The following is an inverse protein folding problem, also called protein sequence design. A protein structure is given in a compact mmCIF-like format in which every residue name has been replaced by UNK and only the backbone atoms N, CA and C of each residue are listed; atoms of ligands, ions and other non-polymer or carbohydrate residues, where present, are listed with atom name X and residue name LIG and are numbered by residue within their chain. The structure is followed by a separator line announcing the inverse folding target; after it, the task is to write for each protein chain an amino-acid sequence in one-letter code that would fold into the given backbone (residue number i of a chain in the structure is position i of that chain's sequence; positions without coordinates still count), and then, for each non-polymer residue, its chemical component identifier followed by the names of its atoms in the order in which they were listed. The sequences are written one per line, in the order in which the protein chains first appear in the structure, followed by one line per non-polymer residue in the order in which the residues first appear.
data_IF_709494452988
#
_entry.id   IF_709494452988
#
_cell.length_a   1.000
_cell.length_b   1.000
_cell.length_c   1.000
_cell.angle_alpha   90.00
_cell.angle_beta   90.00
_cell.angle_gamma   90.00
#
_symmetry.space_group_name_H-M   'P 1'
#
loop_
_entity.id
_entity.type
_entity.pdbx_description
1 polymer ?
#
# COMPACT_ATOMS: atom_id res chain seq x y z
N UNK A 1 25.72 -1.07 -30.46
CA UNK A 1 26.56 -0.99 -29.13
C UNK A 1 26.05 -1.36 -28.15
N UNK A 2 26.74 -2.35 -26.97
CA UNK A 2 26.49 -3.18 -26.25
C UNK A 2 27.47 -2.98 -24.95
N UNK A 3 27.01 -2.25 -24.24
CA UNK A 3 27.97 -2.11 -23.47
C UNK A 3 27.45 -2.40 -21.71
N UNK A 4 28.06 -4.01 -21.46
CA UNK A 4 27.84 -4.91 -19.91
C UNK A 4 28.44 -4.07 -19.28
N UNK A 5 27.74 -3.41 -18.10
CA UNK A 5 29.01 -2.72 -16.78
C UNK A 5 28.54 -3.83 -15.85
N UNK A 6 30.12 -4.32 -15.85
CA UNK A 6 30.22 -5.87 -14.75
C UNK A 6 30.51 -4.89 -13.24
N UNK A 7 29.26 -4.39 -12.48
CA UNK A 7 30.42 -4.11 -10.77
C UNK A 7 30.88 -5.43 -10.37
N UNK A 8 32.19 -5.37 -9.77
CA UNK A 8 33.21 -5.62 -9.05
C UNK A 8 32.65 -5.50 -7.27
N UNK A 9 32.83 -6.92 -6.74
CA UNK A 9 32.82 -7.37 -5.61
C UNK A 9 34.04 -6.04 -5.07
N UNK A 10 33.99 -5.39 -3.64
CA UNK A 10 35.40 -5.85 -3.05
C UNK A 10 35.03 -5.29 -2.24
N UNK A 11 35.39 -6.64 -0.77
CA UNK A 11 35.06 -6.84 0.50
C UNK A 11 35.92 -6.10 0.79
N UNK A 12 35.99 -5.45 1.74
CA UNK A 12 37.39 -4.52 2.39
C UNK A 12 37.27 -5.22 4.21
N UNK A 13 37.14 -6.06 4.50
CA UNK A 13 38.00 -6.24 5.80
C UNK A 13 38.94 -5.46 6.55
N UNK A 14 38.65 -4.57 7.21
CA UNK A 14 39.58 -4.15 8.30
C UNK A 14 39.46 -4.26 9.68
N UNK A 15 40.22 -5.38 10.17
CA UNK A 15 40.86 -5.64 11.16
C UNK A 15 42.12 -4.49 11.32
N UNK A 16 41.32 -4.07 12.60
CA UNK A 16 42.93 -3.42 14.00
C UNK A 16 42.52 -2.59 14.43
N UNK A 17 42.59 -2.58 15.66
CA UNK A 17 43.17 -1.24 16.74
C UNK A 17 41.81 -1.24 17.71
N UNK A 18 42.22 -2.24 18.62
CA UNK A 18 41.87 -1.93 20.25
C UNK A 18 41.75 -3.05 21.10
N UNK A 19 43.17 -3.67 20.99
CA UNK A 19 43.45 -4.78 22.25
C UNK A 19 45.05 -4.66 22.39
N UNK A 20 45.21 -3.60 23.31
CA UNK A 20 46.11 -3.35 24.39
C UNK A 20 45.92 -3.12 25.95
N UNK A 21 45.08 -3.61 26.51
CA UNK A 21 44.87 -2.90 27.80
C UNK A 21 43.62 -3.30 28.44
N UNK A 22 43.61 -4.81 28.61
CA UNK A 22 42.78 -5.67 29.68
C UNK A 22 43.34 -6.60 30.04
N UNK A 23 44.14 -7.13 30.07
CA UNK A 23 45.14 -8.23 30.45
C UNK A 23 45.80 -8.09 31.97
N UNK A 24 44.23 -8.21 32.98
CA UNK A 24 45.10 -8.13 34.32
C UNK A 24 43.64 -8.45 35.28
N UNK A 25 43.55 -9.76 35.43
CA UNK A 25 42.39 -9.91 36.51
C UNK A 25 41.61 -10.63 36.17
N UNK A 26 41.29 -12.26 35.63
CA UNK A 26 40.46 -12.90 35.66
C UNK A 26 41.11 -14.28 35.26
N UNK A 27 41.84 -14.39 36.18
CA UNK A 27 42.21 -16.04 36.86
C UNK A 27 41.87 -16.38 38.33
N UNK A 28 40.58 -15.65 38.22
CA UNK A 28 40.47 -16.44 39.82
C UNK A 28 39.10 -16.69 39.65
N UNK A 29 38.36 -17.43 38.84
CA UNK A 29 37.35 -18.49 39.29
C UNK A 29 36.94 -19.53 38.25
N UNK A 30 37.97 -20.38 39.41
CA UNK A 30 37.88 -22.03 38.31
C UNK A 30 37.39 -22.38 39.82
N UNK A 31 37.62 -22.07 40.97
CA UNK A 31 37.38 -22.49 42.31
C UNK A 31 36.50 -23.02 43.15
N UNK A 32 35.26 -22.20 42.66
CA UNK A 32 33.64 -22.07 43.53
C UNK A 32 32.60 -22.87 43.39
N UNK A 33 33.27 -23.83 42.17
CA UNK A 33 31.46 -24.20 41.35
C UNK A 33 31.23 -25.91 42.49
N UNK A 34 30.94 -26.08 43.75
CA UNK A 34 31.00 -26.91 44.50
C UNK A 34 29.99 -26.15 45.82
N UNK A 35 29.39 -26.05 45.57
CA UNK A 35 28.55 -25.37 46.88
C UNK A 35 26.94 -24.72 46.60
N UNK A 36 26.06 -25.02 47.29
CA UNK A 36 24.58 -24.62 47.38
C UNK A 36 24.27 -23.40 46.58
N UNK A 37 25.18 -22.30 46.79
CA UNK A 37 25.42 -20.97 46.64
C UNK A 37 25.22 -20.62 44.97
N UNK A 38 25.91 -21.40 44.31
CA UNK A 38 25.65 -21.20 42.27
C UNK A 38 24.44 -20.84 41.88
N UNK A 39 23.30 -20.77 42.43
CA UNK A 39 21.99 -20.23 41.97
C UNK A 39 21.62 -18.59 42.00
N UNK A 40 22.29 -18.23 42.91
CA UNK A 40 22.37 -16.66 42.81
C UNK A 40 23.16 -15.80 41.66
N UNK A 41 24.88 -16.52 41.19
CA UNK A 41 25.35 -16.02 40.48
C UNK A 41 25.15 -16.54 38.79
N UNK A 42 24.13 -17.50 38.69
CA UNK A 42 23.55 -17.65 37.37
C UNK A 42 22.70 -17.20 36.57
N UNK A 43 21.97 -16.34 38.24
CA UNK A 43 20.13 -15.41 37.81
C UNK A 43 20.90 -13.69 37.36
N UNK A 44 21.70 -13.66 38.05
CA UNK A 44 22.55 -12.08 37.47
C UNK A 44 23.40 -12.30 36.35
N UNK A 45 23.74 -13.32 35.71
CA UNK A 45 24.49 -13.50 34.53
C UNK A 45 23.14 -13.48 33.77
N UNK A 46 22.61 -13.76 33.81
CA UNK A 46 21.27 -14.40 32.89
C UNK A 46 20.68 -12.72 32.75
N UNK A 47 20.26 -12.03 34.03
CA UNK A 47 19.41 -10.72 33.76
C UNK A 47 20.47 -9.63 32.73
N UNK A 48 21.71 -10.06 32.97
CA UNK A 48 22.49 -8.82 32.33
C UNK A 48 22.82 -8.98 30.99
N UNK A 49 22.87 -10.73 30.72
CA UNK A 49 22.65 -10.62 29.22
C UNK A 49 21.27 -10.71 28.28
N UNK A 50 20.20 -10.61 29.24
CA UNK A 50 18.91 -10.45 29.04
C UNK A 50 18.77 -9.30 28.38
N UNK A 51 19.25 -8.38 29.50
CA UNK A 51 18.92 -6.74 29.35
C UNK A 51 19.59 -6.31 27.85
N UNK A 52 20.87 -6.70 28.17
CA UNK A 52 22.10 -6.50 26.77
C UNK A 52 21.16 -6.92 25.65
N UNK A 53 20.58 -8.21 25.31
CA UNK A 53 19.97 -8.87 24.27
C UNK A 53 18.48 -7.81 23.78
N UNK A 54 18.04 -7.30 24.70
CA UNK A 54 16.81 -6.44 24.94
C UNK A 54 17.28 -5.08 24.07
N UNK A 55 18.72 -4.30 24.52
CA UNK A 55 19.14 -2.95 24.13
C UNK A 55 19.47 -3.46 22.86
N UNK A 56 20.33 -4.60 22.73
CA UNK A 56 20.64 -4.59 21.29
C UNK A 56 19.78 -5.03 20.19
N UNK A 57 18.46 -5.34 20.39
CA UNK A 57 17.19 -5.54 19.73
C UNK A 57 16.37 -4.35 19.62
N UNK A 58 16.31 -3.50 20.40
CA UNK A 58 15.57 -2.30 20.84
C UNK A 58 16.06 -1.14 20.36
N UNK A 59 17.58 -1.06 19.66
CA UNK A 59 18.09 0.00 19.14
C UNK A 59 18.28 0.09 17.83
N UNK A 60 17.70 -0.90 17.08
CA UNK A 60 17.50 -0.83 15.56
C UNK A 60 16.34 -0.40 14.91
N UNK A 61 16.15 0.47 15.42
CA UNK A 61 15.15 1.77 14.18
C UNK A 61 15.99 3.44 13.82
N UNK A 62 16.47 2.89 13.09
CA UNK A 62 17.09 4.31 12.61
C UNK A 62 16.33 4.52 11.26
N UNK A 63 15.37 5.46 11.80
CA UNK A 63 14.87 6.42 11.01
C UNK A 63 16.12 7.04 9.97
N UNK A 64 16.67 6.26 8.89
CA UNK A 64 17.40 7.25 8.22
C UNK A 64 16.45 7.42 7.15
N UNK A 65 17.46 9.33 6.81
CA UNK A 65 16.77 10.23 5.59
C UNK A 65 15.97 9.44 4.84
N UNK A 66 15.02 9.72 4.58
CA UNK A 66 13.69 8.90 3.64
C UNK A 66 14.52 9.00 2.35
N UNK A 67 14.91 8.13 1.49
CA UNK A 67 14.90 7.89 0.24
C UNK A 67 13.96 8.63 -1.02
N UNK A 68 15.13 9.69 -1.88
CA UNK A 68 14.11 10.83 -2.30
C UNK A 68 13.28 10.10 -3.00
N UNK A 69 13.45 8.90 -3.51
CA UNK A 69 12.61 8.33 -4.62
C UNK A 69 11.83 7.62 -4.03
N UNK A 70 11.41 6.87 -2.60
CA UNK A 70 10.57 6.34 -2.66
C UNK A 70 9.38 7.53 -2.12
N UNK A 71 8.60 7.57 -2.80
CA UNK A 71 6.95 8.08 -2.46
C UNK A 71 6.61 6.84 -1.49
N UNK A 72 6.45 6.69 -0.21
CA UNK A 72 5.63 5.77 0.48
C UNK A 72 4.72 6.49 0.32
N UNK A 73 3.40 6.05 -1.01
CA UNK A 73 1.72 6.02 -1.44
C UNK A 73 1.61 5.19 -0.06
N UNK A 74 0.37 5.64 0.63
CA UNK A 74 -0.19 4.88 1.28
C UNK A 74 -0.92 3.53 0.67
N UNK A 75 -1.28 2.28 1.55
CA UNK A 75 -1.03 1.31 0.74
C UNK A 75 -2.70 1.40 0.84
N UNK A 76 -3.49 1.87 -0.26
CA UNK A 76 -4.87 2.48 -1.02
C UNK A 76 -4.46 2.61 -2.27
N UNK A 77 -5.33 1.98 -3.03
CA UNK A 77 -5.81 1.42 -4.62
C UNK A 77 -7.27 2.48 -5.03
N UNK A 78 -6.70 2.86 -5.92
CA UNK A 78 -8.38 3.80 -6.71
C UNK A 78 -7.68 3.45 -8.32
N UNK A 79 -9.51 2.40 -8.86
CA UNK A 79 -9.11 1.81 -9.85
C UNK A 79 -10.42 2.59 -10.79
N UNK A 80 -10.19 2.90 -11.93
CA UNK A 80 -11.05 3.28 -12.80
C UNK A 80 -11.26 2.17 -14.29
N UNK A 81 -12.55 1.72 -14.37
CA UNK A 81 -12.97 1.04 -14.95
C UNK A 81 -13.68 1.87 -16.39
N UNK A 82 -13.07 1.96 -17.35
CA UNK A 82 -13.62 3.03 -18.36
C UNK A 82 -14.08 1.82 -19.88
N UNK A 83 -14.59 2.66 -20.61
CA UNK A 83 -14.87 1.99 -22.14
C UNK A 83 -13.48 1.83 -23.04
N UNK A 84 -13.93 1.08 -23.77
CA UNK A 84 -12.83 1.21 -24.48
C UNK A 84 -11.81 2.51 -25.27
N UNK A 85 -12.16 3.39 -25.14
CA UNK A 85 -11.91 4.95 -25.80
C UNK A 85 -10.60 5.47 -24.28
N UNK A 86 -10.66 4.72 -23.01
CA UNK A 86 -10.02 5.07 -21.75
C UNK A 86 -10.23 6.46 -21.30
N UNK A 87 -9.29 7.24 -21.00
CA UNK A 87 -9.19 8.50 -20.35
C UNK A 87 -8.64 9.79 -21.64
N UNK A 88 -8.41 9.33 -22.75
CA UNK A 88 -8.93 10.50 -23.57
C UNK A 88 -9.88 11.40 -23.65
N UNK A 89 -9.23 12.91 -23.55
CA UNK A 89 -9.77 14.18 -23.72
C UNK A 89 -11.32 14.02 -24.72
N UNK A 90 -12.27 14.89 -23.83
CA UNK A 90 -13.38 14.67 -24.62
C UNK A 90 -14.65 12.95 -24.50
N UNK A 91 -13.75 11.90 -23.84
CA UNK A 91 -14.30 10.86 -23.30
C UNK A 91 -15.06 11.08 -21.67
N UNK A 92 -16.30 10.30 -21.30
CA UNK A 92 -16.90 10.63 -20.11
C UNK A 92 -16.04 10.35 -18.61
N UNK A 93 -14.57 9.45 -19.63
CA UNK A 93 -13.69 9.07 -18.17
C UNK A 93 -12.56 10.24 -17.96
N UNK A 94 -12.38 11.05 -19.06
CA UNK A 94 -11.41 12.03 -18.84
C UNK A 94 -11.40 12.55 -17.46
N UNK A 95 -12.84 13.36 -17.19
CA UNK A 95 -12.80 14.14 -15.92
C UNK A 95 -12.97 13.91 -15.04
N UNK A 96 -12.75 12.23 -14.71
CA UNK A 96 -13.27 10.96 -13.43
C UNK A 96 -11.61 11.03 -13.44
N UNK A 97 -11.07 10.55 -14.65
CA UNK A 97 -9.50 10.17 -14.25
C UNK A 97 -8.69 11.81 -13.70
N UNK A 98 -9.03 12.66 -14.39
CA UNK A 98 -8.63 14.48 -13.48
C UNK A 98 -8.53 14.20 -12.17
N UNK A 99 -10.30 13.82 -11.50
CA UNK A 99 -10.53 14.27 -10.23
C UNK A 99 -9.61 12.86 -9.24
N UNK A 100 -9.77 11.93 -9.65
CA UNK A 100 -8.62 10.04 -9.14
C UNK A 100 -6.91 11.30 -9.09
N UNK A 101 -6.45 11.96 -10.00
CA UNK A 101 -5.17 12.65 -10.67
C UNK A 101 -5.36 13.59 -8.83
N UNK A 102 -6.29 14.32 -8.83
CA UNK A 102 -5.97 15.56 -8.19
C UNK A 102 -5.94 14.87 -6.56
N UNK A 103 -7.18 13.91 -6.72
CA UNK A 103 -7.08 13.03 -4.54
C UNK A 103 -5.68 12.66 -4.79
N UNK A 104 -5.10 11.62 -5.65
CA UNK A 104 -3.46 11.35 -5.42
C UNK A 104 -2.58 11.99 -4.74
N UNK A 105 -2.67 13.52 -6.09
CA UNK A 105 -1.82 14.42 -4.93
C UNK A 105 -2.39 14.53 -3.74
N UNK A 106 -3.36 14.75 -3.53
CA UNK A 106 -3.36 15.19 -2.12
C UNK A 106 -3.50 14.18 -0.88
N UNK A 107 -3.61 13.08 -1.02
CA UNK A 107 -3.78 11.69 -0.01
C UNK A 107 -2.39 10.85 -0.19
N UNK A 108 -1.96 10.76 -1.13
CA UNK A 108 -0.74 9.66 -1.85
C UNK A 108 -1.44 8.05 -2.56
N UNK A 109 -2.48 8.64 -2.53
CA UNK A 109 -3.33 6.98 -2.94
C UNK A 109 -2.74 6.96 -4.19
N UNK A 110 -2.64 5.76 -4.39
CA UNK A 110 -2.13 5.37 -5.90
C UNK A 110 -3.47 4.95 -6.78
N UNK A 111 -3.31 5.56 -7.93
CA UNK A 111 -4.58 5.67 -9.03
C UNK A 111 -4.07 5.10 -10.50
N UNK A 112 -5.57 4.51 -10.61
CA UNK A 112 -4.92 3.24 -12.19
C UNK A 112 -6.27 2.88 -12.80
N UNK A 113 -5.88 2.70 -14.06
CA UNK A 113 -7.24 2.69 -14.90
C UNK A 113 -6.83 1.38 -15.71
N UNK A 114 -7.85 1.12 -16.24
CA UNK A 114 -8.25 -0.26 -16.92
C UNK A 114 -9.20 0.45 -17.78
N UNK A 115 -9.10 0.23 -19.58
CA UNK A 115 -10.08 0.42 -20.86
C UNK A 115 -10.31 -1.40 -20.92
N UNK A 116 -12.27 -1.47 -20.71
CA UNK A 116 -12.36 -2.34 -21.29
C UNK A 116 -12.14 -1.98 -22.79
N UNK A 117 -11.36 -2.82 -23.29
CA UNK A 117 -10.93 -3.27 -24.69
C UNK A 117 -12.40 -4.52 -25.16
N UNK A 118 -12.69 -4.31 -26.72
CA UNK A 118 -13.47 -4.82 -27.08
C UNK A 118 -15.05 -4.84 -26.87
N UNK A 119 -15.67 -5.70 -27.44
CA UNK A 119 -17.63 -4.94 -27.57
C UNK A 119 -17.60 -4.44 -25.79
N UNK A 120 -18.61 -3.73 -26.14
CA UNK A 120 -18.66 -3.11 -24.75
C UNK A 120 -20.16 -3.63 -24.22
N UNK A 121 -20.20 -4.48 -23.72
CA UNK A 121 -21.31 -5.29 -23.34
C UNK A 121 -20.80 -6.12 -21.56
N UNK A 122 -22.03 -6.39 -20.80
CA UNK A 122 -21.73 -6.48 -19.30
C UNK A 122 -20.41 -8.19 -19.46
N UNK A 123 -20.86 -9.02 -20.14
CA UNK A 123 -20.22 -10.21 -20.49
C UNK A 123 -18.48 -9.99 -20.81
N UNK A 124 -18.64 -9.13 -21.47
CA UNK A 124 -17.04 -8.50 -21.88
C UNK A 124 -16.68 -8.01 -20.92
N UNK A 125 -17.36 -6.84 -20.16
CA UNK A 125 -17.00 -5.74 -19.07
C UNK A 125 -16.51 -6.60 -17.99
N UNK A 126 -17.47 -8.06 -17.14
CA UNK A 126 -16.87 -8.35 -15.69
C UNK A 126 -15.31 -9.00 -16.10
N UNK A 127 -15.01 -9.66 -17.05
CA UNK A 127 -13.41 -10.27 -16.63
C UNK A 127 -12.49 -9.02 -16.19
N UNK A 128 -12.37 -7.54 -16.84
CA UNK A 128 -12.08 -6.30 -16.56
C UNK A 128 -12.65 -5.83 -15.05
N UNK A 129 -13.56 -6.16 -14.64
CA UNK A 129 -13.90 -5.53 -13.43
C UNK A 129 -13.41 -6.85 -12.57
N UNK A 130 -13.60 -8.34 -12.87
CA UNK A 130 -12.46 -9.29 -11.89
C UNK A 130 -11.28 -8.72 -11.95
N UNK A 131 -10.76 -8.08 -12.48
CA UNK A 131 -8.98 -7.83 -12.47
C UNK A 131 -8.70 -6.88 -11.87
N UNK A 132 -9.58 -6.05 -11.52
CA UNK A 132 -9.55 -5.00 -10.36
C UNK A 132 -9.85 -5.03 -9.09
N UNK A 133 -10.98 -6.30 -8.67
CA UNK A 133 -11.06 -7.27 -7.34
C UNK A 133 -9.70 -7.55 -7.14
N UNK A 134 -8.92 -8.53 -7.89
CA UNK A 134 -7.86 -9.24 -7.55
C UNK A 134 -6.65 -8.35 -7.14
N UNK A 135 -6.39 -6.96 -7.99
CA UNK A 135 -5.48 -5.99 -7.66
C UNK A 135 -6.03 -5.18 -6.15
N UNK A 136 -7.18 -5.82 -5.46
CA UNK A 136 -7.52 -5.11 -4.39
C UNK A 136 -7.68 -3.62 -3.99
N UNK A 137 -8.06 -3.48 -5.21
CA UNK A 137 -8.79 -2.00 -5.19
C UNK A 137 -9.41 -1.38 -4.31
N UNK A 138 -9.12 -0.57 -3.08
CA UNK A 138 -10.47 -0.16 -2.31
C UNK A 138 -10.98 0.56 -2.73
N UNK A 139 -11.07 1.30 -3.83
CA UNK A 139 -11.92 2.12 -4.46
C UNK A 139 -12.35 1.93 -6.09
N UNK A 140 -13.43 1.67 -6.71
CA UNK A 140 -13.45 1.39 -7.92
C UNK A 140 -14.99 2.48 -8.29
N UNK A 141 -14.21 3.06 -9.80
CA UNK A 141 -14.87 4.53 -10.02
C UNK A 141 -15.44 3.06 -11.67
N UNK A 142 -16.29 3.16 -12.16
CA UNK A 142 -16.80 2.87 -13.18
C UNK A 142 -17.78 4.08 -14.25
N UNK A 143 -17.61 4.06 -15.49
CA UNK A 143 -18.00 5.17 -16.16
C UNK A 143 -18.10 4.59 -17.74
N UNK A 144 -19.37 4.68 -18.14
CA UNK A 144 -20.21 4.25 -19.13
C UNK A 144 -21.02 2.80 -18.41
N UNK A 145 -22.31 2.53 -19.39
CA UNK A 145 -23.31 1.80 -19.16
C UNK A 145 -22.93 0.12 -18.59
N UNK A 146 -22.38 -0.43 -19.65
CA UNK A 146 -21.75 -1.44 -19.60
C UNK A 146 -21.31 -1.50 -18.45
N UNK A 147 -20.23 -1.03 -17.60
CA UNK A 147 -19.46 -0.50 -16.72
C UNK A 147 -20.08 0.13 -15.68
N UNK A 148 -21.01 0.55 -15.48
CA UNK A 148 -21.60 0.60 -14.29
C UNK A 148 -22.66 -0.66 -13.95
N UNK A 149 -23.21 -1.13 -15.11
CA UNK A 149 -24.58 -2.53 -14.75
C UNK A 149 -23.61 -3.18 -14.42
N UNK A 150 -22.55 -3.98 -14.69
CA UNK A 150 -21.58 -4.98 -14.13
C UNK A 150 -21.06 -4.34 -12.81
N UNK A 151 -20.62 -3.39 -12.27
CA UNK A 151 -19.82 -2.32 -11.02
C UNK A 151 -21.29 -2.94 -9.63
N UNK A 152 -22.85 -2.49 -10.11
CA UNK A 152 -24.10 -2.49 -9.11
C UNK A 152 -24.25 -3.67 -9.39
N UNK A 153 -24.32 -4.73 -9.94
CA UNK A 153 -24.66 -6.17 -9.91
C UNK A 153 -23.54 -7.01 -8.56
N UNK A 154 -21.89 -6.93 -9.22
CA UNK A 154 -21.30 -7.33 -8.37
C UNK A 154 -20.89 -6.69 -6.81
N UNK A 155 -21.31 -5.36 -7.23
CA UNK A 155 -21.01 -4.28 -5.83
C UNK A 155 -20.91 -5.59 -4.17
N UNK A 156 -22.54 -5.78 -4.33
CA UNK A 156 -22.64 -6.68 -2.97
C UNK A 156 -21.34 -7.92 -2.62
N UNK A 157 -21.16 -8.30 -3.46
CA UNK A 157 -20.01 -9.32 -3.41
C UNK A 157 -18.36 -8.71 -2.08
N UNK A 158 -18.61 -7.43 -3.08
CA UNK A 158 -17.65 -7.11 -2.11
C UNK A 158 -17.40 -5.48 -1.35
N UNK A 159 -17.85 -5.95 0.10
CA UNK A 159 -18.83 -5.13 1.11
C UNK A 159 -17.32 -3.93 1.58
N UNK A 160 -16.14 -4.20 1.15
CA UNK A 160 -14.84 -3.60 2.03
C UNK A 160 -14.74 -2.72 0.77
N UNK A 161 -14.86 -2.67 -0.49
CA UNK A 161 -14.52 -2.12 -1.94
C UNK A 161 -15.53 -0.88 -1.79
N UNK A 162 -15.41 0.33 -1.99
CA UNK A 162 -16.34 1.19 -2.57
C UNK A 162 -16.25 1.43 -3.80
N UNK A 163 -17.39 1.37 -4.78
CA UNK A 163 -18.15 1.87 -5.73
C UNK A 163 -18.26 2.93 -6.28
N UNK A 164 -18.26 3.80 -7.36
CA UNK A 164 -18.45 4.89 -7.41
C UNK A 164 -18.99 4.75 -9.18
N UNK A 165 -20.67 5.17 -9.30
CA UNK A 165 -20.84 4.82 -10.67
C UNK A 165 -20.96 6.51 -11.55
N UNK A 166 -20.29 6.40 -12.60
CA UNK A 166 -20.88 7.82 -13.27
C UNK A 166 -21.33 7.27 -14.67
N UNK A 167 -22.45 7.99 -14.79
CA UNK A 167 -23.39 8.06 -16.17
C UNK A 167 -23.94 6.58 -16.65
N UNK A 168 -24.49 5.80 -15.36
CA UNK A 168 -25.16 5.01 -15.33
C UNK A 168 -26.77 5.59 -15.56
N UNK A 169 -27.31 3.96 -16.00
CA UNK A 169 -29.07 4.56 -16.60
C UNK A 169 -29.88 5.22 -14.70
N UNK A 170 -29.41 5.19 -13.67
CA UNK A 170 -29.63 5.52 -12.03
C UNK A 170 -28.99 7.13 -12.43
N UNK A 171 -29.92 7.79 -13.13
CA UNK A 171 -30.43 8.78 -12.45
C UNK A 171 -31.43 8.83 -11.55
N UNK A 172 -31.68 7.80 -11.37
CA UNK A 172 -32.54 7.72 -10.43
C UNK A 172 -32.27 7.13 -9.25
N UNK A 173 -32.66 7.46 -7.86
CA UNK A 173 -31.94 6.95 -6.38
C UNK A 173 -31.77 5.45 -6.24
N UNK A 174 -32.12 4.56 -7.44
CA UNK A 174 -31.99 2.88 -6.54
C UNK A 174 -30.28 2.65 -6.98
N UNK A 175 -29.73 2.93 -5.66
CA UNK A 175 -28.77 2.05 -5.00
C UNK A 175 -28.89 0.60 -4.63
N UNK A 176 -28.55 -0.14 -5.79
CA UNK A 176 -28.71 -1.57 -4.97
C UNK A 176 -27.90 -1.96 -3.91
N UNK A 177 -26.69 -1.27 -3.49
CA UNK A 177 -26.01 -1.99 -2.49
C UNK A 177 -25.38 -0.86 -1.54
N UNK A 178 -25.43 -0.83 -0.49
CA UNK A 178 -24.84 0.48 0.45
C UNK A 178 -23.19 1.05 0.22
N UNK A 179 -22.53 0.12 -0.13
CA UNK A 179 -20.76 0.59 -0.80
C UNK A 179 -21.24 0.95 -2.32
N UNK A 180 -21.73 1.45 -2.92
CA UNK A 180 -22.42 2.00 -4.37
C UNK A 180 -22.35 3.59 -4.43
N UNK A 181 -21.54 4.46 -4.57
CA UNK A 181 -22.04 5.68 -4.97
C UNK A 181 -22.51 6.07 -6.30
N UNK A 182 -23.48 7.14 -6.39
CA UNK A 182 -23.57 7.59 -7.88
C UNK A 182 -23.21 8.87 -8.06
N UNK A 183 -21.66 9.29 -8.80
CA UNK A 183 -21.79 10.28 -9.38
C UNK A 183 -22.06 11.06 -10.06
N UNK A 184 -23.13 12.53 -10.17
CA UNK A 184 -23.65 13.42 -10.88
C UNK A 184 -22.94 13.58 -12.40
N UNK A 185 -23.09 13.25 -13.65
CA UNK A 185 -22.19 13.57 -14.82
C UNK A 185 -22.33 14.86 -14.43
N UNK A 186 -21.36 15.64 -15.56
CA UNK A 186 -21.14 17.51 -15.84
C UNK A 186 -20.48 18.08 -14.90
N UNK A 187 -21.22 19.28 -14.48
CA UNK A 187 -19.95 20.17 -13.70
C UNK A 187 -19.39 20.06 -12.47
N UNK A 188 -18.75 20.00 -11.63
CA UNK A 188 -18.43 19.25 -10.77
C UNK A 188 -17.82 17.97 -10.08
N UNK A 189 -17.97 17.04 -12.06
CA UNK A 189 -17.45 15.64 -11.38
C UNK A 189 -16.22 15.11 -10.63
N UNK A 190 -15.33 16.16 -11.48
CA UNK A 190 -13.98 16.19 -10.99
C UNK A 190 -13.85 16.73 -9.81
N UNK A 191 -14.34 17.48 -8.91
CA UNK A 191 -14.16 17.48 -7.35
C UNK A 191 -15.24 16.74 -6.72
N UNK A 192 -16.51 16.40 -7.25
CA UNK A 192 -16.72 15.13 -6.78
C UNK A 192 -16.22 13.56 -6.68
N UNK A 193 -15.44 13.24 -7.63
CA UNK A 193 -14.64 12.07 -7.75
C UNK A 193 -13.38 12.41 -6.71
N UNK A 194 -13.08 13.67 -6.94
CA UNK A 194 -11.56 13.60 -5.64
C UNK A 194 -11.99 13.74 -4.14
N UNK A 195 -12.93 14.50 -3.77
CA UNK A 195 -13.60 14.10 -2.29
C UNK A 195 -14.11 12.54 -2.30
N UNK A 196 -14.69 12.52 -2.36
CA UNK A 196 -15.34 10.70 -2.55
C UNK A 196 -13.57 9.43 -2.35
N UNK A 197 -12.90 10.16 -2.59
CA UNK A 197 -11.56 9.45 -2.80
C UNK A 197 -11.00 9.86 -1.43
N UNK A 198 -10.86 11.30 -0.86
CA UNK A 198 -10.15 11.88 0.15
C UNK A 198 -11.02 10.89 1.18
N UNK A 199 -12.09 10.77 1.10
CA UNK A 199 -13.13 10.26 2.42
C UNK A 199 -13.29 8.76 2.39
N UNK A 200 -12.76 8.31 1.49
CA UNK A 200 -12.18 6.82 1.19
C UNK A 200 -11.10 6.49 2.31
N UNK A 201 -10.07 7.25 1.51
CA UNK A 201 -8.46 7.44 2.40
C UNK A 201 -8.57 7.69 4.11
N UNK A 202 -9.14 8.74 4.18
CA UNK A 202 -9.35 9.05 5.50
C UNK A 202 -10.15 7.83 6.48
N UNK A 203 -10.80 7.04 6.02
CA UNK A 203 -12.14 6.02 6.54
C UNK A 203 -11.18 4.95 6.95
N UNK A 204 -10.24 5.19 5.86
CA UNK A 204 -9.22 3.47 6.35
C UNK A 204 -8.34 3.79 6.81
N UNK A 205 -7.79 5.01 7.26
CA UNK A 205 -6.93 5.25 8.50
C UNK A 205 -7.76 5.08 10.39
N UNK A 206 -9.03 5.21 10.32
CA UNK A 206 -9.31 5.01 11.19
C UNK A 206 -9.60 4.13 11.71
#
# INVERSE_FOLDING_TARGET
MKTRRTWRTTAKTSRSGAGARLGAGLAAVAGSLRGRAGWAVGSSAVIVLGLAGAWLFAGGEESGPPDPRARQYEDFDACLLTGEKGIVAGTPAAPVWEGMQQASLDTRARVNYVPVVGPQSPDNVRPFFNSLMQRQCDVVLAVGGPQVEVTEADAKKYPKVRFVVVGGASDTDARTSPNVTVAKAGDGLKSSVAEAIRQAVKASDS
#
